data_IF_083914484155
#
_entry.id   IF_083914484155
#
_cell.length_a   1.000
_cell.length_b   1.000
_cell.length_c   1.000
_cell.angle_alpha   90.00
_cell.angle_beta   90.00
_cell.angle_gamma   90.00
#
_symmetry.space_group_name_H-M   'P 1'
#
loop_
_entity.id
_entity.type
_entity.pdbx_description
1 polymer ?
#
# COMPACT_ATOMS: atom_id res chain seq x y z
N UNK A 1 51.80 31.00 -0.22
CA UNK A 1 50.78 31.72 -0.60
C UNK A 1 50.41 30.82 -2.01
N UNK A 2 50.99 30.07 -2.33
CA UNK A 2 50.31 29.19 -3.74
C UNK A 2 49.83 28.40 -3.83
N UNK A 3 49.15 27.14 -2.39
CA UNK A 3 47.97 26.29 -2.54
C UNK A 3 46.56 27.10 -2.30
N UNK A 4 46.21 28.12 -1.99
CA UNK A 4 45.41 28.65 -1.53
C UNK A 4 44.41 28.66 -2.49
N UNK A 5 44.68 29.16 -3.60
CA UNK A 5 43.73 28.92 -4.38
C UNK A 5 43.05 27.24 -4.99
N UNK A 6 44.24 26.49 -4.63
CA UNK A 6 44.03 24.85 -5.34
C UNK A 6 43.18 24.64 -4.07
N UNK A 7 43.07 24.91 -2.18
CA UNK A 7 42.48 24.34 -1.50
C UNK A 7 40.76 25.06 -1.22
N UNK A 8 40.49 26.07 -1.68
CA UNK A 8 39.55 26.72 -1.88
C UNK A 8 38.46 26.07 -2.99
N UNK A 9 39.51 26.07 -4.28
CA UNK A 9 38.43 24.88 -5.61
C UNK A 9 38.32 24.10 -5.13
N UNK A 10 39.33 22.64 -4.31
CA UNK A 10 38.71 21.27 -3.73
C UNK A 10 37.90 22.00 -3.03
N UNK A 11 37.63 22.45 -1.68
CA UNK A 11 36.85 22.48 -0.80
C UNK A 11 35.68 22.97 -1.70
N UNK A 12 35.31 23.94 -2.54
CA UNK A 12 33.96 23.96 -3.32
C UNK A 12 33.52 22.98 -3.70
N UNK A 13 34.53 22.33 -4.45
CA UNK A 13 34.15 20.99 -5.14
C UNK A 13 33.29 19.81 -4.30
N UNK A 14 33.80 19.70 -2.84
CA UNK A 14 33.35 19.30 -2.28
C UNK A 14 31.93 19.21 -1.92
N UNK A 15 31.88 20.92 -1.07
CA UNK A 15 30.63 21.00 -1.05
C UNK A 15 29.63 20.81 -1.92
N UNK A 16 30.23 21.34 -2.80
CA UNK A 16 29.11 20.79 -3.94
C UNK A 16 28.43 19.53 -4.50
N UNK A 17 29.41 18.24 -4.27
CA UNK A 17 28.70 17.00 -4.01
C UNK A 17 28.23 16.83 -2.89
N UNK A 18 28.79 17.38 -1.86
CA UNK A 18 27.72 17.00 -0.43
C UNK A 18 26.02 17.25 -0.69
N UNK A 19 25.92 18.51 -1.41
CA UNK A 19 24.40 19.26 -1.57
C UNK A 19 24.02 18.26 -2.45
N UNK A 20 24.60 17.03 -2.76
CA UNK A 20 23.90 16.22 -4.45
C UNK A 20 23.31 15.15 -3.82
N UNK A 21 23.79 15.34 -2.51
CA UNK A 21 23.25 13.55 -1.46
C UNK A 21 22.32 14.22 -0.80
N UNK A 22 20.84 14.76 -1.37
CA UNK A 22 19.57 14.57 -0.34
C UNK A 22 19.22 13.44 -0.85
N UNK A 23 18.88 12.97 0.20
CA UNK A 23 18.21 10.99 0.22
C UNK A 23 16.73 11.42 -0.55
N UNK A 24 16.45 10.37 -1.83
CA UNK A 24 15.21 10.67 -2.46
C UNK A 24 14.11 10.79 -1.81
N UNK A 25 12.98 11.17 -1.10
CA UNK A 25 11.71 11.01 -0.59
C UNK A 25 11.31 9.91 -0.90
N UNK A 26 11.27 8.86 0.21
CA UNK A 26 10.18 7.36 0.78
C UNK A 26 9.43 7.61 1.46
N UNK A 27 8.45 6.45 1.13
CA UNK A 27 6.97 6.17 1.94
C UNK A 27 7.65 5.84 3.04
N UNK A 28 8.67 5.38 3.70
CA UNK A 28 8.54 4.83 4.91
C UNK A 28 9.59 6.42 5.74
N UNK A 29 9.69 7.56 5.29
CA UNK A 29 10.02 8.93 5.92
C UNK A 29 9.44 9.08 6.93
N UNK A 30 9.75 9.33 8.52
CA UNK A 30 9.49 9.66 9.20
C UNK A 30 9.02 10.77 9.43
N UNK A 31 9.47 12.28 8.11
CA UNK A 31 9.20 13.34 8.54
C UNK A 31 7.95 14.28 7.06
N UNK A 32 7.11 14.60 7.72
CA UNK A 32 5.83 14.38 6.24
C UNK A 32 6.44 15.36 5.06
N UNK A 33 6.08 14.56 3.64
CA UNK A 33 6.36 15.29 2.61
C UNK A 33 5.78 16.23 2.08
N UNK A 34 5.86 16.97 1.20
CA UNK A 34 4.92 18.40 0.92
C UNK A 34 4.62 17.33 -0.67
N UNK A 35 3.29 18.06 -1.45
CA UNK A 35 2.96 17.92 -2.08
C UNK A 35 3.98 17.92 -3.59
N UNK A 36 4.88 18.74 -2.85
CA UNK A 36 6.06 19.25 -4.43
C UNK A 36 6.98 18.00 -3.84
N UNK A 37 7.38 17.69 -3.14
CA UNK A 37 8.51 16.66 -2.64
C UNK A 37 7.84 15.15 -3.46
N UNK A 38 6.63 15.15 -3.35
CA UNK A 38 6.02 13.89 -3.91
C UNK A 38 5.62 13.64 -5.42
N UNK A 39 5.65 15.20 -5.80
CA UNK A 39 4.81 14.81 -6.99
C UNK A 39 5.72 14.58 -8.53
N UNK A 40 5.12 13.57 -9.08
CA UNK A 40 6.26 12.58 -10.42
C UNK A 40 7.11 11.61 -9.73
N UNK A 41 7.22 11.75 -8.37
CA UNK A 41 8.30 10.91 -7.46
C UNK A 41 7.87 8.95 -7.88
N UNK A 42 6.42 8.96 -8.26
CA UNK A 42 5.69 7.77 -7.69
C UNK A 42 5.31 7.49 -6.70
N UNK A 43 5.54 7.98 -5.22
CA UNK A 43 5.22 7.86 -4.13
C UNK A 43 4.05 7.79 -3.80
N UNK A 44 3.42 8.61 -4.46
CA UNK A 44 1.85 9.03 -4.57
C UNK A 44 1.00 7.68 -4.92
N UNK A 45 1.72 6.55 -5.60
CA UNK A 45 1.00 5.65 -5.60
C UNK A 45 1.45 4.27 -4.71
N UNK A 46 2.16 4.77 -3.53
CA UNK A 46 2.48 3.77 -2.51
C UNK A 46 1.84 3.96 -0.73
N UNK A 47 1.68 2.67 -0.73
CA UNK A 47 1.04 2.90 1.08
C UNK A 47 2.32 3.34 1.97
N UNK A 48 1.59 4.10 2.99
CA UNK A 48 2.36 4.09 4.29
C UNK A 48 3.18 3.00 4.93
N UNK A 49 4.60 2.82 4.94
CA UNK A 49 4.70 1.80 5.79
C UNK A 49 5.04 2.13 7.24
N UNK A 50 4.76 1.17 8.44
CA UNK A 50 5.03 1.21 9.15
C UNK A 50 6.35 0.89 9.88
N UNK A 51 7.15 1.37 10.55
CA UNK A 51 8.53 0.56 10.97
C UNK A 51 8.39 -0.66 12.00
N UNK A 52 9.23 -1.60 11.37
CA UNK A 52 9.15 -3.35 11.74
C UNK A 52 9.40 -3.48 13.33
N UNK A 53 9.87 -2.18 14.36
CA UNK A 53 9.48 -2.40 15.93
C UNK A 53 8.54 -1.97 16.05
N UNK A 54 7.65 -1.49 15.28
CA UNK A 54 5.92 -1.50 15.56
C UNK A 54 5.28 -2.56 16.04
N UNK A 55 5.17 -3.03 17.02
CA UNK A 55 4.68 -4.67 17.54
C UNK A 55 3.57 -3.66 18.94
N UNK A 56 2.70 -2.82 18.48
CA UNK A 56 2.06 -2.12 19.71
C UNK A 56 0.79 -3.15 19.15
N UNK A 57 -0.21 -2.76 20.42
CA UNK A 57 -1.45 -3.28 20.67
C UNK A 57 -2.45 -2.24 20.71
N UNK A 58 -3.89 -1.82 19.75
CA UNK A 58 -5.04 -0.84 19.67
C UNK A 58 -5.92 -1.94 20.53
N UNK A 59 -6.02 -1.12 21.73
CA UNK A 59 -7.53 -1.95 22.60
C UNK A 59 -8.81 -1.19 22.14
N UNK A 60 -9.89 -2.27 22.17
CA UNK A 60 -10.99 -1.78 21.65
C UNK A 60 -11.75 -2.10 22.82
N UNK A 61 -12.49 -0.71 23.28
CA UNK A 61 -13.40 -0.19 24.40
C UNK A 61 -14.90 -1.13 23.82
N UNK A 62 -15.46 -1.94 24.61
CA UNK A 62 -17.18 -2.46 24.49
C UNK A 62 -18.14 -0.90 24.91
N UNK A 63 -18.74 -0.80 24.18
CA UNK A 63 -19.98 0.33 24.01
C UNK A 63 -19.32 1.80 22.68
N UNK A 64 -18.30 1.75 22.47
CA UNK A 64 -17.51 2.51 21.84
C UNK A 64 -17.93 2.40 20.38
N UNK A 65 -18.20 3.15 19.51
CA UNK A 65 -17.78 3.54 17.69
C UNK A 65 -16.44 3.53 17.96
N UNK A 66 -15.78 2.89 16.91
CA UNK A 66 -14.78 3.42 15.88
C UNK A 66 -14.72 3.13 14.44
N UNK A 67 -14.00 3.86 13.82
CA UNK A 67 -13.62 3.90 12.25
C UNK A 67 -12.48 3.78 12.00
N UNK A 68 -12.36 3.20 10.94
CA UNK A 68 -10.97 2.73 10.15
C UNK A 68 -11.18 3.98 9.04
N UNK A 69 -10.01 4.42 8.85
CA UNK A 69 -9.95 5.59 8.09
C UNK A 69 -8.29 5.62 7.64
N UNK A 70 -8.28 6.15 6.14
CA UNK A 70 -7.08 6.25 5.22
C UNK A 70 -6.61 4.44 5.47
N UNK A 71 -7.47 3.50 5.06
CA UNK A 71 -6.99 2.24 4.78
C UNK A 71 -6.49 2.66 3.37
N UNK A 72 -5.26 2.07 3.12
CA UNK A 72 -4.58 1.89 1.56
C UNK A 72 -4.48 1.00 1.41
N UNK A 73 -4.38 -0.24 0.28
CA UNK A 73 -4.06 -1.24 -0.79
C UNK A 73 -3.36 -1.09 -1.62
N UNK A 74 -2.20 -1.54 -1.59
CA UNK A 74 -1.12 -1.44 -2.88
C UNK A 74 -0.84 -2.74 -3.66
N UNK A 75 -1.68 -3.01 -4.70
CA UNK A 75 -1.27 -4.12 -5.24
C UNK A 75 0.57 -4.40 -5.72
N UNK A 76 1.35 -5.37 -5.61
CA UNK A 76 2.24 -5.62 -5.80
C UNK A 76 2.83 -6.53 -6.84
N UNK A 77 1.95 -7.53 -7.22
CA UNK A 77 1.84 -8.59 -8.08
C UNK A 77 0.31 -9.04 -8.42
N UNK A 78 0.11 -9.11 -9.97
CA UNK A 78 -1.02 -9.65 -10.67
C UNK A 78 -0.96 -10.85 -10.86
N UNK A 79 -2.12 -11.44 -10.93
CA UNK A 79 -2.34 -12.74 -11.17
C UNK A 79 -3.76 -13.09 -12.24
N UNK A 80 -2.97 -13.62 -13.39
CA UNK A 80 -4.78 -14.14 -13.85
C UNK A 80 -4.74 -15.42 -14.35
N UNK A 81 -6.01 -15.94 -14.15
CA UNK A 81 -6.53 -17.30 -14.15
C UNK A 81 -6.26 -18.20 -15.45
N UNK A 82 -5.40 -18.99 -15.89
CA UNK A 82 -5.68 -19.38 -17.66
C UNK A 82 -6.84 -20.43 -17.89
N UNK A 83 -7.25 -20.19 -18.83
CA UNK A 83 -7.95 -21.08 -19.31
C UNK A 83 -7.67 -22.81 -19.72
N UNK A 84 -7.82 -23.54 -18.81
CA UNK A 84 -7.00 -24.85 -19.17
C UNK A 84 -6.76 -25.14 -20.85
N UNK A 85 -6.30 -26.01 -21.35
CA UNK A 85 -6.43 -26.64 -22.61
C UNK A 85 -7.22 -28.23 -22.60
N UNK A 86 -7.31 -28.62 -21.58
CA UNK A 86 -8.15 -29.61 -20.90
C UNK A 86 -8.83 -29.90 -20.13
N UNK A 87 -10.05 -30.46 -19.91
CA UNK A 87 -10.75 -30.49 -18.61
C UNK A 87 -10.33 -31.41 -17.42
N UNK A 88 -9.10 -32.03 -17.87
CA UNK A 88 -8.08 -32.88 -16.63
C UNK A 88 -7.14 -32.04 -15.83
N UNK A 89 -7.01 -30.31 -16.32
CA UNK A 89 -6.04 -29.76 -16.42
C UNK A 89 -6.39 -28.75 -15.34
N UNK A 90 -5.86 -29.11 -13.79
CA UNK A 90 -6.43 -27.78 -12.92
C UNK A 90 -5.69 -25.70 -13.99
N UNK A 91 -6.23 -25.25 -13.56
CA UNK A 91 -6.37 -23.72 -14.34
C UNK A 91 -5.09 -23.52 -13.09
N UNK A 92 -4.04 -22.72 -14.06
CA UNK A 92 -2.75 -22.09 -13.08
C UNK A 92 -3.43 -21.06 -13.04
N UNK A 93 -2.48 -20.00 -12.03
CA UNK A 93 -2.30 -18.72 -12.30
C UNK A 93 -0.92 -18.09 -13.08
N UNK A 94 -1.02 -17.37 -13.89
CA UNK A 94 0.44 -16.29 -14.67
C UNK A 94 0.11 -15.16 -14.10
N UNK A 95 1.48 -15.16 -13.76
CA UNK A 95 1.89 -13.41 -13.39
C UNK A 95 1.82 -13.02 -14.64
N UNK A 96 0.96 -11.65 -14.61
CA UNK A 96 0.82 -10.31 -15.75
C UNK A 96 1.48 -8.48 -15.42
N UNK A 97 2.06 -8.38 -16.19
CA UNK A 97 2.58 -6.90 -16.61
C UNK A 97 2.02 -6.50 -16.09
N UNK A 98 1.71 -5.38 -15.26
CA UNK A 98 0.90 -3.69 -15.30
C UNK A 98 1.48 -3.43 -16.39
N UNK A 99 0.50 -2.04 -17.41
CA UNK A 99 0.34 -1.32 -18.16
C UNK A 99 0.12 -0.47 -17.78
N UNK A 100 -0.62 -0.02 -16.72
CA UNK A 100 -1.44 1.59 -16.48
C UNK A 100 -0.75 2.09 -15.78
N UNK A 101 1.06 1.26 -15.24
CA UNK A 101 1.53 2.67 -14.59
C UNK A 101 1.71 2.46 -13.06
N UNK A 102 1.55 3.36 -12.45
CA UNK A 102 1.61 3.96 -11.10
C UNK A 102 0.15 4.37 -10.33
N UNK A 103 -1.26 3.69 -11.30
CA UNK A 103 -2.39 4.02 -11.10
C UNK A 103 -3.39 2.77 -9.98
N UNK A 104 -2.61 1.93 -9.30
CA UNK A 104 -3.34 0.71 -8.97
C UNK A 104 -3.28 0.39 -7.35
N UNK A 105 -3.35 1.39 -6.57
CA UNK A 105 -3.56 1.56 -5.04
C UNK A 105 -4.82 2.45 -4.62
N UNK A 106 -5.14 1.78 -4.19
CA UNK A 106 -6.66 1.85 -2.88
C UNK A 106 -6.28 3.19 -1.79
N UNK A 107 -6.57 4.03 -2.02
CA UNK A 107 -6.30 5.05 -0.75
C UNK A 107 -7.42 6.10 -0.25
N UNK A 108 -7.49 5.73 1.13
CA UNK A 108 -8.45 6.92 1.93
C UNK A 108 -9.74 5.72 2.11
N UNK A 109 -9.39 4.86 1.81
CA UNK A 109 -10.47 3.50 1.61
C UNK A 109 -11.13 3.89 3.47
N UNK A 110 -12.44 4.04 3.79
CA UNK A 110 -13.06 4.08 5.38
C UNK A 110 -14.51 3.53 5.50
N UNK A 111 -14.57 3.55 6.28
CA UNK A 111 -15.70 2.58 6.98
C UNK A 111 -15.78 2.03 8.74
N UNK A 112 -16.52 1.84 9.20
CA UNK A 112 -16.97 1.76 10.54
C UNK A 112 -16.70 0.51 11.44
N UNK A 113 -16.09 0.38 12.25
CA UNK A 113 -15.27 -0.38 12.91
C UNK A 113 -16.06 -1.22 14.03
N UNK A 114 -17.06 -2.62 14.24
CA UNK A 114 -17.36 -2.99 15.12
C UNK A 114 -17.23 -3.94 16.18
N UNK A 115 -16.92 -3.63 17.27
CA UNK A 115 -16.90 -4.83 18.63
C UNK A 115 -17.80 -5.78 18.92
N UNK A 116 -17.29 -6.46 18.12
CA UNK A 116 -18.76 -8.05 18.04
C UNK A 116 -18.38 -8.23 19.83
N UNK A 117 -19.59 -8.85 19.98
CA UNK A 117 -19.99 -10.01 21.59
C UNK A 117 -19.19 -11.16 21.46
N UNK A 118 -18.46 -11.53 20.31
CA UNK A 118 -17.48 -13.03 20.47
C UNK A 118 -15.82 -12.19 20.55
N UNK A 119 -15.89 -10.47 20.85
CA UNK A 119 -14.97 -10.17 20.84
C UNK A 119 -13.92 -10.13 19.24
N UNK A 120 -14.46 -10.47 17.93
CA UNK A 120 -14.22 -10.29 17.22
C UNK A 120 -14.32 -8.38 16.63
N UNK A 121 -13.87 -8.10 15.46
CA UNK A 121 -14.08 -6.85 14.95
C UNK A 121 -14.87 -7.33 13.42
N UNK A 122 -15.83 -6.32 13.09
CA UNK A 122 -16.67 -6.19 11.97
C UNK A 122 -16.09 -4.77 11.25
N UNK A 123 -15.51 -4.92 10.31
CA UNK A 123 -14.99 -3.43 9.10
C UNK A 123 -16.12 -3.88 8.43
N UNK A 124 -17.11 -2.48 8.30
CA UNK A 124 -17.97 -1.80 7.00
C UNK A 124 -17.57 -1.27 6.27
N UNK A 125 -17.36 -1.36 4.90
CA UNK A 125 -16.85 -0.03 4.07
C UNK A 125 -17.84 0.60 3.46
N UNK A 126 -17.29 1.88 3.74
CA UNK A 126 -18.19 2.84 3.29
C UNK A 126 -18.10 4.67 2.65
N UNK A 127 -16.82 4.34 1.94
CA UNK A 127 -16.70 5.56 1.15
C UNK A 127 -14.84 5.13 0.88
N UNK A 128 -14.35 5.92 0.42
CA UNK A 128 -12.67 6.27 -0.07
C UNK A 128 -12.65 6.14 -1.61
N UNK A 129 -11.53 5.87 -2.17
CA UNK A 129 -10.65 5.26 -3.56
C UNK A 129 -10.52 4.11 -3.62
N UNK A 130 -11.88 3.17 -3.55
CA UNK A 130 -12.07 2.06 -3.31
C UNK A 130 -12.05 1.06 -4.36
N UNK A 131 -11.99 1.62 -5.80
CA UNK A 131 -11.36 0.78 -7.06
C UNK A 131 -10.87 1.79 -7.68
N UNK A 132 -9.91 0.91 -8.43
CA UNK A 132 -8.79 1.32 -9.87
C UNK A 132 -9.18 0.04 -10.60
N UNK A 133 -9.11 0.72 -12.33
CA UNK A 133 -8.77 0.01 -13.39
C UNK A 133 -7.61 -0.66 -13.87
N UNK A 134 -7.30 -1.38 -13.76
CA UNK A 134 -5.98 -1.94 -14.11
C UNK A 134 -5.92 -3.13 -15.53
N UNK A 135 -5.23 -3.01 -16.23
CA UNK A 135 -4.92 -3.46 -17.32
C UNK A 135 -3.49 -4.32 -17.43
N UNK A 136 -3.29 -5.41 -17.46
CA UNK A 136 -2.28 -6.01 -17.14
C UNK A 136 -1.87 -6.96 -18.27
N UNK A 137 -0.61 -6.82 -18.84
CA UNK A 137 -0.25 -7.76 -19.95
C UNK A 137 0.24 -9.25 -19.76
N UNK A 138 -0.37 -10.67 -20.04
CA UNK A 138 -0.36 -11.73 -19.94
C UNK A 138 1.60 -12.21 -20.96
N UNK A 139 1.88 -12.94 -20.56
CA UNK A 139 2.80 -13.58 -21.61
C UNK A 139 2.12 -14.00 -23.30
N UNK A 140 2.64 -13.21 -24.33
CA UNK A 140 2.10 -13.61 -25.65
C UNK A 140 0.92 -12.44 -26.24
N UNK A 141 1.51 -11.54 -25.29
CA UNK A 141 0.80 -9.93 -25.46
C UNK A 141 -0.53 -9.77 -25.08
N UNK A 142 -1.31 -10.42 -24.91
CA UNK A 142 -2.93 -10.60 -24.26
C UNK A 142 -2.96 -9.69 -23.00
N UNK A 143 -3.88 -8.70 -23.31
CA UNK A 143 -4.39 -7.76 -22.53
C UNK A 143 -5.67 -7.77 -21.56
N UNK A 144 -5.70 -8.16 -19.99
CA UNK A 144 -6.54 -8.57 -19.26
C UNK A 144 -6.72 -6.95 -18.61
N UNK A 145 -7.81 -6.31 -18.85
CA UNK A 145 -8.50 -5.07 -17.98
C UNK A 145 -9.41 -5.55 -16.68
N UNK A 146 -9.59 -5.56 -15.54
CA UNK A 146 -9.82 -5.49 -14.67
C UNK A 146 -9.74 -4.23 -13.77
N UNK A 147 -11.31 -4.15 -12.84
CA UNK A 147 -11.28 -3.39 -11.78
C UNK A 147 -10.82 -3.82 -10.20
N UNK A 148 -9.78 -3.51 -10.17
CA UNK A 148 -9.04 -3.77 -8.42
C UNK A 148 -10.40 -2.99 -7.47
N UNK A 149 -10.98 -3.54 -7.03
CA UNK A 149 -11.75 -2.87 -5.65
C UNK A 149 -12.34 -3.64 -4.57
N UNK A 150 -12.09 -2.81 -3.23
CA UNK A 150 -13.31 -3.19 -2.13
C UNK A 150 -14.44 -2.58 -2.19
N UNK A 151 -15.20 -1.93 -3.19
CA UNK A 151 -16.42 -1.69 -3.18
C UNK A 151 -17.53 -2.36 -2.09
N UNK A 152 -17.79 -1.93 -0.66
CA UNK A 152 -19.40 -2.95 0.06
C UNK A 152 -18.04 -3.60 0.40
N UNK A 153 -17.09 -3.93 0.88
CA UNK A 153 -16.47 -4.84 1.02
C UNK A 153 -16.87 -4.84 2.94
N UNK A 154 -17.76 -5.63 3.27
CA UNK A 154 -17.82 -6.47 4.77
C UNK A 154 -16.78 -7.75 5.46
N UNK A 155 -16.38 -7.20 6.18
CA UNK A 155 -14.77 -7.95 6.50
C UNK A 155 -14.73 -8.33 8.35
N UNK A 156 -14.62 -9.54 8.34
CA UNK A 156 -14.64 -9.88 10.12
C UNK A 156 -13.14 -10.15 10.35
N UNK A 157 -13.06 -9.99 11.88
CA UNK A 157 -11.94 -10.48 12.49
C UNK A 157 -11.77 -12.02 12.63
N UNK A 158 -11.07 -12.57 13.39
CA UNK A 158 -11.20 -13.56 14.34
C UNK A 158 -11.59 -13.31 15.64
N UNK A 159 -12.41 -14.23 16.11
CA UNK A 159 -13.00 -13.78 17.74
C UNK A 159 -12.24 -13.77 18.77
N UNK A 160 -12.10 -13.18 19.96
CA UNK A 160 -11.34 -12.83 21.18
C UNK A 160 -10.33 -11.85 20.90
N UNK A 161 -10.40 -11.60 20.02
CA UNK A 161 -9.18 -10.17 19.94
C UNK A 161 -9.37 -8.90 21.09
N UNK A 162 -10.54 -8.51 20.91
CA UNK A 162 -10.48 -7.53 21.60
C UNK A 162 -9.78 -5.92 21.75
N UNK A 163 -8.69 -6.76 20.75
CA UNK A 163 -7.72 -5.69 20.65
C UNK A 163 -7.26 -5.48 19.15
N UNK A 164 -6.51 -5.07 18.65
CA UNK A 164 -6.20 -5.02 17.08
C UNK A 164 -4.54 -5.31 17.40
N UNK A 165 -3.98 -6.08 16.90
CA UNK A 165 -2.45 -6.52 16.94
C UNK A 165 -1.80 -7.23 16.05
N UNK A 166 -0.64 -7.54 15.79
CA UNK A 166 -0.17 -8.15 14.68
C UNK A 166 -0.37 -9.29 14.16
N UNK A 167 -1.13 -10.26 15.07
CA UNK A 167 -1.89 -11.50 14.62
C UNK A 167 -3.36 -11.32 14.01
N UNK A 168 -3.84 -10.50 14.09
CA UNK A 168 -5.05 -9.47 13.57
C UNK A 168 -5.71 -9.62 12.39
N UNK A 169 -6.36 -10.33 12.14
CA UNK A 169 -6.83 -10.67 9.89
C UNK A 169 -7.85 -10.45 9.87
N UNK A 170 -8.31 -9.32 8.95
CA UNK A 170 -9.39 -9.54 8.48
C UNK A 170 -9.81 -10.58 7.47
N UNK A 171 -10.93 -11.34 7.03
CA UNK A 171 -11.36 -11.58 6.26
C UNK A 171 -12.49 -10.88 5.99
N UNK A 172 -13.10 -11.20 4.32
CA UNK A 172 -14.42 -10.76 3.93
C UNK A 172 -15.55 -11.90 4.66
N UNK A 173 -16.48 -11.58 4.76
CA UNK A 173 -17.66 -12.41 5.30
C UNK A 173 -18.88 -12.76 3.94
N UNK A 174 -18.40 -14.11 3.49
CA UNK A 174 -19.15 -14.91 2.36
C UNK A 174 -20.22 -15.71 3.13
#
# INVERSE_FOLDING_TARGET
>A
MRYRALLVAFLAVCLSVLTACSDAPSATSSVPLTYDQIRNTGLANKCPQLSEMTRGSIALEDGKTYQLVGMCIEPTNYFVKEEPTSKRQEAGYIAGKVLTRYTSSLDQVRGDLTLEPDGSVSFFETGGMDFQAITVQLPGGQQEPFLFTVKGLEARTQPGLNALTTSTTLREII
#
